data_IF_862965264845
#
_entry.id   IF_862965264845
#
_cell.length_a   1.000
_cell.length_b   1.000
_cell.length_c   1.000
_cell.angle_alpha   90.00
_cell.angle_beta   90.00
_cell.angle_gamma   90.00
#
_symmetry.space_group_name_H-M   'P 1'
#
loop_
_entity.id
_entity.type
_entity.pdbx_description
1 polymer ?
#
# COMPACT_ATOMS: atom_id res chain seq x y z
N UNK A 1 -4.53 6.74 27.86
CA UNK A 1 -4.12 5.50 27.99
C UNK A 1 -4.86 4.89 29.42
N UNK A 2 -5.38 4.21 29.12
CA UNK A 2 -6.27 3.15 30.51
C UNK A 2 -5.06 2.23 31.17
N UNK A 3 -5.04 1.93 32.28
CA UNK A 3 -4.36 0.71 32.69
C UNK A 3 -5.32 -0.26 33.65
N UNK A 4 -4.91 -1.77 33.68
CA UNK A 4 -6.42 -2.17 34.25
C UNK A 4 -5.54 -2.49 35.75
N UNK A 5 -5.99 -2.96 36.83
CA UNK A 5 -5.95 -4.04 37.87
C UNK A 5 -5.51 -5.36 37.62
N UNK A 6 -5.21 -6.05 38.46
CA UNK A 6 -5.30 -7.23 37.96
C UNK A 6 -6.17 -8.25 37.86
N UNK A 7 -7.02 -7.74 38.52
CA UNK A 7 -8.49 -8.60 38.93
C UNK A 7 -9.61 -7.96 37.44
N UNK A 8 -9.51 -6.68 37.23
CA UNK A 8 -10.02 -6.18 35.94
C UNK A 8 -9.18 -7.32 34.49
N UNK A 9 -8.27 -7.14 35.01
CA UNK A 9 -7.47 -7.95 33.69
C UNK A 9 -7.77 -8.90 33.41
N UNK A 10 -8.17 -9.91 35.00
CA UNK A 10 -8.53 -11.35 34.67
C UNK A 10 -9.99 -11.54 34.11
N UNK A 11 -10.91 -10.63 34.77
CA UNK A 11 -12.26 -10.34 34.50
C UNK A 11 -12.37 -10.64 33.02
N UNK A 12 -11.36 -9.48 32.43
CA UNK A 12 -12.06 -9.21 30.86
C UNK A 12 -10.89 -10.62 29.94
N UNK A 13 -9.90 -10.94 30.77
CA UNK A 13 -9.48 -12.20 29.77
C UNK A 13 -10.35 -13.51 29.74
N UNK A 14 -11.33 -13.99 30.92
CA UNK A 14 -11.85 -15.00 31.12
C UNK A 14 -10.77 -15.94 31.80
N UNK A 15 -9.28 -15.43 32.33
CA UNK A 15 -8.67 -16.74 32.68
C UNK A 15 -8.07 -16.78 33.88
N UNK A 16 -7.11 -17.51 34.70
CA UNK A 16 -6.20 -17.71 35.69
C UNK A 16 -5.16 -16.60 35.43
N UNK A 17 -4.85 -16.21 36.73
CA UNK A 17 -3.71 -15.37 36.97
C UNK A 17 -2.26 -16.02 36.56
N UNK A 18 -2.18 -17.64 36.69
CA UNK A 18 -1.00 -17.90 36.21
C UNK A 18 -0.87 -17.65 34.17
N UNK A 19 -1.94 -17.36 33.49
CA UNK A 19 -2.19 -17.05 32.25
C UNK A 19 -1.88 -15.87 31.99
N UNK A 20 -2.53 -14.81 32.72
CA UNK A 20 -2.17 -13.82 32.92
C UNK A 20 -0.69 -13.04 33.24
N UNK A 21 -0.03 -13.73 33.87
CA UNK A 21 1.49 -13.82 34.57
C UNK A 21 2.52 -13.93 33.32
N UNK A 22 1.82 -15.29 32.76
CA UNK A 22 2.64 -16.06 31.59
C UNK A 22 2.72 -14.95 30.17
N UNK A 23 1.97 -14.22 30.10
CA UNK A 23 1.41 -13.22 28.63
C UNK A 23 2.39 -12.23 29.00
N UNK A 24 2.26 -11.23 30.17
CA UNK A 24 3.21 -10.50 30.89
C UNK A 24 4.94 -10.80 30.62
N UNK A 25 4.99 -12.19 31.60
CA UNK A 25 6.33 -12.68 30.92
C UNK A 25 6.89 -13.17 29.71
N UNK A 26 5.67 -13.34 28.84
CA UNK A 26 6.37 -13.38 27.27
C UNK A 26 6.31 -11.75 26.29
N UNK A 27 5.96 -10.97 27.48
CA UNK A 27 6.00 -9.61 26.60
C UNK A 27 4.38 -9.14 25.95
N UNK A 28 3.55 -10.00 25.96
CA UNK A 28 2.82 -10.04 24.90
C UNK A 28 1.18 -9.11 25.75
N UNK A 29 1.29 -8.93 27.03
CA UNK A 29 0.80 -7.92 27.87
C UNK A 29 1.49 -6.69 28.83
N UNK A 30 1.56 -5.63 28.57
CA UNK A 30 2.94 -4.84 29.38
C UNK A 30 1.82 -4.34 30.50
N UNK A 31 3.07 -4.25 31.64
CA UNK A 31 2.75 -4.20 33.03
C UNK A 31 4.04 -3.44 33.53
N UNK A 32 3.36 -2.27 34.27
CA UNK A 32 4.06 -1.87 35.26
C UNK A 32 3.68 -1.64 37.36
N UNK A 33 4.35 -1.38 37.74
CA UNK A 33 3.91 -1.61 39.20
C UNK A 33 2.73 -0.68 39.36
N UNK A 34 2.10 -0.57 40.24
CA UNK A 34 0.59 -0.11 40.70
C UNK A 34 1.53 1.24 41.17
N UNK A 35 1.81 2.52 41.36
CA UNK A 35 1.54 4.11 42.08
C UNK A 35 0.70 3.41 43.30
N UNK A 36 0.14 2.95 43.46
CA UNK A 36 -0.52 3.20 44.91
C UNK A 36 0.05 1.75 45.82
N UNK A 37 0.60 0.81 45.71
CA UNK A 37 1.12 -0.25 46.28
C UNK A 37 2.04 -1.36 45.24
N UNK A 38 3.52 -0.84 45.61
CA UNK A 38 4.68 -1.55 45.00
C UNK A 38 4.32 -2.45 44.78
N UNK A 39 3.28 -3.85 45.95
CA UNK A 39 3.79 -5.19 45.12
C UNK A 39 2.43 -5.29 44.40
N UNK A 40 1.87 -4.20 43.84
CA UNK A 40 0.97 -4.95 42.75
C UNK A 40 1.22 -4.36 41.27
N UNK A 41 0.64 -4.89 40.39
CA UNK A 41 1.13 -4.24 38.63
C UNK A 41 0.18 -4.21 38.47
N UNK A 42 -0.50 -3.03 37.45
CA UNK A 42 -1.40 -2.91 36.43
C UNK A 42 -0.88 -3.23 35.20
N UNK A 43 -1.94 -3.41 34.19
CA UNK A 43 -1.76 -4.31 33.33
C UNK A 43 -2.29 -3.46 31.69
N UNK A 44 -1.98 -2.65 30.46
CA UNK A 44 -2.38 -2.09 29.55
C UNK A 44 -3.38 -2.77 28.89
N UNK A 45 -4.52 -1.79 29.18
CA UNK A 45 -5.79 -2.40 28.79
C UNK A 45 -6.13 -2.67 27.11
N UNK A 46 -5.38 -2.27 26.44
CA UNK A 46 -5.37 -2.36 25.13
C UNK A 46 -4.92 -4.16 24.82
N UNK A 47 -3.76 -4.30 25.41
CA UNK A 47 -3.13 -5.73 25.29
C UNK A 47 -4.27 -6.52 26.09
N UNK A 48 -4.30 -6.43 27.17
CA UNK A 48 -5.32 -7.29 27.95
C UNK A 48 -6.89 -7.40 27.04
N UNK A 49 -7.56 -6.47 25.96
CA UNK A 49 -8.60 -6.22 25.35
C UNK A 49 -8.45 -7.43 23.98
N UNK A 50 -6.90 -7.28 23.35
CA UNK A 50 -6.58 -7.63 22.00
C UNK A 50 -6.21 -9.32 22.32
N UNK A 51 -5.83 -9.45 23.76
CA UNK A 51 -5.62 -11.05 24.22
C UNK A 51 -6.82 -11.39 24.40
N UNK A 52 -7.82 -10.70 24.94
CA UNK A 52 -9.26 -11.36 25.46
C UNK A 52 -10.07 -11.91 24.25
N UNK A 53 -10.01 -10.93 23.39
CA UNK A 53 -10.52 -11.13 21.79
C UNK A 53 -10.54 -12.30 21.52
N UNK A 54 -9.29 -12.61 21.47
CA UNK A 54 -8.57 -13.82 21.10
C UNK A 54 -8.92 -15.26 21.70
N UNK A 55 -8.80 -15.36 22.76
CA UNK A 55 -9.68 -16.28 23.86
C UNK A 55 -11.08 -16.77 23.85
N UNK A 56 -11.99 -15.91 23.38
CA UNK A 56 -13.43 -16.34 23.13
C UNK A 56 -13.97 -17.21 22.25
N UNK A 57 -13.19 -17.79 21.78
CA UNK A 57 -13.68 -19.23 21.26
C UNK A 57 -12.45 -20.13 20.64
N UNK A 58 -12.53 -21.29 20.56
CA UNK A 58 -11.95 -21.79 19.59
C UNK A 58 -12.67 -21.59 18.29
N UNK A 59 -12.37 -20.55 17.61
CA UNK A 59 -12.45 -19.86 16.38
C UNK A 59 -13.00 -20.93 15.18
N UNK A 60 -14.04 -20.99 14.98
CA UNK A 60 -14.17 -22.08 13.24
C UNK A 60 -13.55 -21.45 12.38
N UNK A 61 -12.53 -22.34 11.90
CA UNK A 61 -11.78 -22.38 10.90
C UNK A 61 -12.36 -21.12 9.58
N UNK A 62 -13.58 -21.39 9.30
CA UNK A 62 -14.42 -20.31 8.75
C UNK A 62 -13.85 -18.60 9.06
N UNK A 63 -14.05 -18.37 10.21
CA UNK A 63 -13.79 -17.13 10.48
C UNK A 63 -12.51 -16.57 10.12
N UNK A 64 -11.69 -17.65 10.33
CA UNK A 64 -10.05 -17.23 10.59
C UNK A 64 -9.85 -17.08 9.05
N UNK A 65 -10.16 -17.75 8.44
CA UNK A 65 -9.93 -17.83 6.43
C UNK A 65 -10.65 -16.84 6.32
N UNK A 66 -11.91 -15.91 6.33
CA UNK A 66 -12.75 -14.74 5.73
C UNK A 66 -11.90 -14.05 6.54
N UNK A 67 -11.32 -13.37 7.49
CA UNK A 67 -10.68 -12.34 8.36
C UNK A 67 -9.49 -12.23 7.57
N UNK A 68 -8.56 -13.57 7.07
CA UNK A 68 -7.68 -13.63 6.47
C UNK A 68 -7.59 -12.92 5.03
N UNK A 69 -8.52 -12.54 4.64
CA UNK A 69 -8.73 -11.90 3.08
C UNK A 69 -9.01 -10.37 3.35
N UNK A 70 -9.62 -9.51 4.82
CA UNK A 70 -10.03 -8.73 4.79
C UNK A 70 -9.58 -7.72 6.41
N UNK A 71 -8.32 -7.43 6.18
CA UNK A 71 -7.38 -7.04 6.99
C UNK A 71 -7.18 -7.61 8.32
N UNK A 72 -7.06 -9.04 7.93
CA UNK A 72 -6.66 -10.26 8.96
C UNK A 72 -5.07 -10.37 9.22
N UNK A 73 -4.96 -11.61 9.50
CA UNK A 73 -3.44 -12.26 9.61
C UNK A 73 -3.22 -12.31 8.59
N UNK A 74 -1.97 -12.27 8.22
CA UNK A 74 -0.96 -12.62 6.64
C UNK A 74 -1.54 -13.61 6.40
N UNK A 75 -2.33 -13.68 5.17
CA UNK A 75 -2.35 -15.22 4.99
C UNK A 75 -1.23 -15.86 3.88
N UNK A 76 0.05 -14.56 3.21
CA UNK A 76 0.75 -15.48 2.39
C UNK A 76 2.16 -15.36 2.79
N UNK A 77 3.16 -15.88 2.58
CA UNK A 77 4.44 -15.47 3.61
C UNK A 77 4.71 -14.32 2.25
N UNK A 78 5.74 -13.37 2.58
CA UNK A 78 6.33 -12.49 1.96
C UNK A 78 7.75 -12.08 2.70
N UNK A 79 8.66 -11.90 1.55
CA UNK A 79 10.36 -11.18 2.28
C UNK A 79 10.42 -9.61 1.52
N UNK A 80 9.39 -9.78 0.87
CA UNK A 80 8.98 -8.04 0.12
C UNK A 80 9.10 -6.71 0.89
N UNK A 81 7.81 -6.84 1.53
CA UNK A 81 7.65 -5.81 2.39
C UNK A 81 6.83 -6.02 3.54
N UNK A 82 6.52 -5.04 4.40
CA UNK A 82 5.74 -5.16 5.75
C UNK A 82 5.82 -3.75 6.16
N UNK A 83 4.27 -3.97 7.22
CA UNK A 83 3.89 -3.09 8.46
C UNK A 83 4.23 -3.04 9.32
N UNK A 84 5.24 -2.89 10.11
CA UNK A 84 5.62 -2.83 11.71
C UNK A 84 5.56 -1.71 12.50
N UNK A 85 4.98 -1.33 13.77
CA UNK A 85 5.02 -0.09 13.97
C UNK A 85 4.44 1.54 13.57
N UNK A 86 3.53 1.09 12.79
CA UNK A 86 3.56 2.60 11.89
C UNK A 86 4.66 2.61 10.97
N UNK A 87 5.22 1.65 10.58
CA UNK A 87 6.47 2.11 9.84
C UNK A 87 6.27 1.13 8.50
N UNK A 88 6.54 1.55 7.35
CA UNK A 88 6.54 0.76 6.23
C UNK A 88 8.09 0.13 5.83
N UNK A 89 8.42 -1.13 6.06
CA UNK A 89 9.31 -1.43 5.38
C UNK A 89 9.73 -2.46 4.16
N UNK A 90 10.73 -2.15 3.21
CA UNK A 90 11.12 -3.27 2.23
C UNK A 90 12.45 -3.56 2.46
N UNK A 91 12.23 -5.31 2.51
CA UNK A 91 13.23 -6.38 3.28
C UNK A 91 13.58 -5.58 4.02
N UNK A 92 13.42 -4.95 5.09
CA UNK A 92 13.97 -4.53 6.18
C UNK A 92 14.04 -3.38 6.27
N UNK A 93 14.71 -2.55 5.47
CA UNK A 93 14.52 -0.86 5.09
C UNK A 93 13.54 -0.31 5.23
N UNK A 94 13.68 0.64 6.14
CA UNK A 94 12.70 1.81 6.13
C UNK A 94 12.35 2.45 4.76
N UNK A 95 11.10 2.44 4.34
CA UNK A 95 10.95 2.85 3.06
C UNK A 95 10.34 4.80 2.83
N UNK A 96 10.56 5.43 4.56
CA UNK A 96 10.03 6.75 4.61
C UNK A 96 12.04 7.24 4.28
N UNK A 97 13.11 6.35 5.18
CA UNK A 97 14.16 6.89 4.73
C UNK A 97 14.76 6.70 3.65
N UNK A 98 14.56 5.62 2.84
CA UNK A 98 15.02 5.27 1.56
C UNK A 98 14.46 6.33 0.40
N UNK A 99 13.18 6.84 0.67
CA UNK A 99 12.69 7.80 -0.09
C UNK A 99 13.26 9.09 -0.05
N UNK A 100 14.12 9.76 0.70
CA UNK A 100 15.05 10.33 0.88
C UNK A 100 16.10 11.00 0.06
N UNK A 101 16.43 9.33 -0.35
CA UNK A 101 17.58 9.65 -1.56
C UNK A 101 17.64 8.72 -3.10
N UNK A 102 17.01 7.20 -2.30
CA UNK A 102 16.37 6.55 -3.43
C UNK A 102 15.65 6.72 -4.72
N UNK A 103 16.20 5.96 -5.82
CA UNK A 103 15.29 5.94 -6.47
C UNK A 103 14.42 4.83 -6.77
N UNK A 104 13.46 4.90 -7.57
CA UNK A 104 12.64 3.79 -7.56
C UNK A 104 12.81 2.28 -8.32
N UNK A 105 14.61 2.83 -9.27
CA UNK A 105 15.29 1.84 -9.79
C UNK A 105 15.93 1.05 -8.72
N UNK A 106 16.40 1.97 -7.74
CA UNK A 106 17.26 1.37 -6.40
C UNK A 106 16.47 0.68 -5.58
N UNK A 107 14.96 0.72 -5.55
CA UNK A 107 13.46 0.01 -4.81
C UNK A 107 13.55 -1.16 -5.36
N UNK A 108 13.59 -1.31 -6.81
CA UNK A 108 13.21 -2.55 -7.90
C UNK A 108 14.69 -3.25 -7.78
N UNK A 109 16.09 -2.62 -7.22
CA UNK A 109 17.27 -3.86 -7.15
C UNK A 109 16.65 -4.25 -5.80
N UNK A 110 16.43 -3.85 -5.40
CA UNK A 110 16.10 -3.86 -3.46
C UNK A 110 15.28 -5.44 -3.47
N UNK A 111 13.73 -4.88 -3.81
CA UNK A 111 12.59 -5.97 -3.79
C UNK A 111 13.07 -6.73 -4.97
N UNK A 112 13.43 -7.02 -6.01
CA UNK A 112 14.17 -8.14 -6.45
C UNK A 112 15.13 -8.56 -6.77
N UNK A 113 15.79 -8.23 -5.52
CA UNK A 113 17.45 -9.18 -5.04
C UNK A 113 18.47 -9.20 -6.02
N UNK A 114 18.25 -8.12 -7.15
CA UNK A 114 19.47 -7.86 -8.11
C UNK A 114 20.86 -7.73 -7.47
N UNK A 115 21.71 -8.61 -7.96
CA UNK A 115 23.07 -8.12 -7.59
C UNK A 115 24.21 -7.21 -8.65
N UNK A 116 22.75 -6.27 -9.38
CA UNK A 116 23.36 -5.65 -10.33
C UNK A 116 22.41 -4.51 -10.22
N UNK A 117 22.78 -3.04 -11.06
CA UNK A 117 21.92 -1.76 -11.22
C UNK A 117 20.84 -2.82 -11.89
N UNK A 118 19.79 -2.34 -12.14
CA UNK A 118 18.57 -2.15 -12.94
C UNK A 118 18.57 -1.72 -14.31
N UNK A 119 18.44 -2.32 -15.04
CA UNK A 119 18.85 -1.96 -17.32
C UNK A 119 17.22 -1.53 -17.31
N UNK A 120 16.98 -0.71 -17.90
CA UNK A 120 15.60 -0.41 -18.70
C UNK A 120 16.25 0.24 -19.89
N UNK A 121 15.62 -0.12 -21.10
CA UNK A 121 15.44 -0.04 -22.24
C UNK A 121 14.50 0.99 -22.61
N UNK A 122 14.23 1.83 -22.95
CA UNK A 122 13.56 2.60 -23.37
C UNK A 122 13.64 3.29 -24.99
N UNK A 123 12.29 3.09 -25.49
CA UNK A 123 12.10 3.61 -27.12
C UNK A 123 12.60 4.97 -27.43
N UNK A 124 13.40 5.67 -28.00
CA UNK A 124 13.65 6.75 -28.28
C UNK A 124 12.48 7.23 -29.09
N UNK A 125 11.05 7.44 -28.48
CA UNK A 125 10.22 8.11 -28.88
C UNK A 125 9.51 9.30 -28.93
N UNK A 126 10.06 10.40 -30.13
CA UNK A 126 9.50 11.54 -29.70
C UNK A 126 8.13 11.85 -28.79
N UNK A 127 8.02 12.95 -28.27
CA UNK A 127 7.30 13.60 -27.23
C UNK A 127 5.89 12.98 -27.29
N UNK A 128 5.58 11.69 -26.35
CA UNK A 128 4.50 10.98 -26.42
C UNK A 128 3.65 11.82 -24.66
N UNK A 129 2.96 11.66 -24.27
CA UNK A 129 2.60 11.77 -23.28
C UNK A 129 2.32 10.70 -22.66
N UNK A 130 2.39 10.34 -21.10
CA UNK A 130 2.18 9.07 -20.25
C UNK A 130 0.72 9.23 -20.64
N UNK A 131 0.40 7.28 -21.23
CA UNK A 131 -1.21 7.30 -20.87
C UNK A 131 -1.43 5.64 -20.10
N UNK A 132 -2.22 5.64 -19.25
CA UNK A 132 -2.30 4.20 -18.83
C UNK A 132 -2.97 3.33 -20.23
N UNK A 133 -3.93 4.01 -20.77
CA UNK A 133 -4.60 2.76 -22.00
C UNK A 133 -3.36 2.41 -23.09
N UNK A 134 -2.22 2.97 -23.13
CA UNK A 134 -1.34 2.84 -24.11
C UNK A 134 -0.29 1.43 -22.88
N UNK A 135 -0.30 1.86 -21.44
CA UNK A 135 0.37 0.51 -20.70
C UNK A 135 -0.63 -0.99 -20.74
N UNK A 136 -1.61 -0.58 -20.61
CA UNK A 136 -2.74 -1.44 -20.74
C UNK A 136 -2.89 -2.16 -22.21
N UNK A 137 -2.11 -1.72 -23.22
CA UNK A 137 -2.37 -2.30 -24.75
C UNK A 137 -1.22 -3.36 -24.75
N UNK A 138 -0.12 -2.43 -24.33
CA UNK A 138 1.80 -2.80 -24.36
C UNK A 138 1.49 -4.10 -23.54
N UNK A 139 1.24 -4.09 -22.33
CA UNK A 139 0.95 -5.26 -21.43
C UNK A 139 0.34 -6.36 -22.01
N UNK A 140 -1.21 -6.23 -22.43
CA UNK A 140 -1.70 -7.01 -23.22
C UNK A 140 -0.74 -7.73 -24.20
N UNK A 141 -0.16 -6.96 -25.25
CA UNK A 141 0.52 -7.60 -26.49
C UNK A 141 1.45 -8.52 -26.31
N UNK A 142 2.25 -8.25 -24.72
CA UNK A 142 3.22 -8.96 -24.13
C UNK A 142 2.97 -10.58 -24.17
N UNK A 143 1.53 -10.81 -23.90
CA UNK A 143 0.81 -12.01 -22.64
C UNK A 143 1.39 -13.45 -23.76
N UNK A 144 1.11 -13.06 -24.55
CA UNK A 144 1.02 -14.38 -25.68
C UNK A 144 2.64 -14.96 -26.10
N UNK A 145 3.40 -13.94 -26.10
CA UNK A 145 4.63 -13.82 -26.60
C UNK A 145 5.83 -14.35 -25.56
N UNK A 146 5.31 -13.47 -24.38
CA UNK A 146 5.88 -13.55 -23.31
C UNK A 146 6.37 -15.43 -22.53
N UNK A 147 7.01 -15.91 -21.90
CA UNK A 147 7.05 -17.44 -21.46
C UNK A 147 6.39 -17.46 -20.24
N UNK A 148 5.39 -18.35 -19.98
CA UNK A 148 5.50 -18.99 -18.64
C UNK A 148 6.23 -18.22 -17.59
N UNK A 149 5.94 -18.16 -16.21
CA UNK A 149 6.91 -17.64 -14.86
C UNK A 149 7.35 -19.10 -14.38
N UNK A 150 6.36 -20.24 -14.18
CA UNK A 150 6.57 -21.29 -13.58
C UNK A 150 7.74 -22.03 -13.88
N UNK A 151 8.40 -22.74 -13.24
CA UNK A 151 9.99 -23.29 -13.05
C UNK A 151 10.73 -22.59 -13.93
N UNK A 152 11.00 -21.17 -14.06
CA UNK A 152 11.70 -20.40 -14.63
C UNK A 152 12.95 -19.85 -12.99
N UNK A 153 14.60 -19.86 -13.27
CA UNK A 153 14.96 -19.26 -12.12
C UNK A 153 14.98 -18.20 -11.96
N UNK A 154 15.76 -17.11 -10.75
CA UNK A 154 15.09 -15.79 -10.14
C UNK A 154 15.61 -14.81 -11.27
N UNK A 155 17.26 -14.87 -12.00
CA UNK A 155 17.95 -14.37 -12.44
C UNK A 155 16.54 -14.16 -13.99
N UNK A 156 16.06 -15.00 -14.58
CA UNK A 156 15.60 -15.35 -15.72
C UNK A 156 14.20 -14.34 -15.94
N UNK A 157 13.81 -15.04 -14.37
CA UNK A 157 12.39 -13.73 -13.72
C UNK A 157 12.74 -12.17 -13.52
N UNK A 158 14.10 -11.82 -13.53
CA UNK A 158 14.75 -10.34 -12.93
C UNK A 158 15.10 -9.96 -14.62
N UNK A 159 15.25 -10.52 -15.57
CA UNK A 159 15.48 -9.92 -16.39
C UNK A 159 14.26 -9.62 -17.64
N UNK A 160 12.96 -10.50 -17.30
CA UNK A 160 11.98 -10.72 -17.63
C UNK A 160 11.50 -9.55 -17.54
N UNK A 161 11.46 -9.34 -15.83
CA UNK A 161 11.17 -7.92 -15.17
C UNK A 161 11.17 -6.21 -15.60
N UNK A 162 12.37 -6.51 -15.88
CA UNK A 162 13.15 -5.35 -16.44
C UNK A 162 12.46 -5.25 -18.07
N UNK A 163 12.68 -5.85 -19.11
CA UNK A 163 11.65 -6.01 -20.10
C UNK A 163 10.07 -5.52 -19.38
N UNK A 164 9.51 -6.05 -19.18
CA UNK A 164 7.77 -5.97 -18.59
C UNK A 164 8.05 -4.28 -18.07
N UNK A 165 8.93 -4.17 -16.73
CA UNK A 165 9.02 -2.55 -16.18
C UNK A 165 9.28 -1.26 -17.93
N UNK A 166 10.14 -2.23 -18.51
CA UNK A 166 10.24 -0.85 -19.07
C UNK A 166 9.26 -0.70 -20.50
N UNK A 167 8.70 -2.00 -20.76
CA UNK A 167 7.21 -1.70 -21.75
C UNK A 167 6.39 -0.27 -21.13
N UNK A 168 6.22 -0.85 -18.95
CA UNK A 168 5.29 0.25 -18.72
C UNK A 168 6.38 1.36 -18.38
N UNK A 169 7.42 1.50 -18.18
CA UNK A 169 7.33 3.18 -17.91
C UNK A 169 8.17 3.73 -19.43
N UNK A 170 7.73 3.06 -20.61
CA UNK A 170 7.73 3.88 -21.62
C UNK A 170 6.33 4.14 -22.19
N UNK A 171 5.18 3.18 -21.42
CA UNK A 171 4.12 4.33 -21.68
C UNK A 171 3.54 5.09 -20.79
N UNK A 172 4.08 5.01 -19.27
CA UNK A 172 3.77 5.89 -18.28
C UNK A 172 4.53 6.90 -18.30
N UNK A 173 5.94 6.67 -18.52
CA UNK A 173 7.42 7.81 -18.37
C UNK A 173 7.85 7.84 -19.63
N UNK A 174 7.88 8.47 -20.76
CA UNK A 174 8.16 8.43 -22.20
C UNK A 174 9.62 9.38 -21.59
N UNK A 175 10.52 8.38 -22.43
CA UNK A 175 11.82 9.03 -22.05
C UNK A 175 13.09 8.79 -22.81
N UNK A 176 14.06 9.08 -22.87
CA UNK A 176 15.60 8.55 -22.92
C UNK A 176 15.89 7.50 -21.96
N UNK A 177 16.14 6.33 -22.39
CA UNK A 177 16.49 5.46 -21.24
C UNK A 177 17.87 5.46 -20.41
N UNK A 178 18.61 6.33 -20.35
CA UNK A 178 19.59 7.12 -19.79
C UNK A 178 19.27 8.20 -18.22
N UNK A 179 17.84 8.11 -18.68
CA UNK A 179 17.07 9.16 -17.18
C UNK A 179 16.29 8.11 -16.76
N UNK A 180 16.43 8.15 -14.99
CA UNK A 180 15.91 8.15 -14.02
C UNK A 180 14.11 7.98 -14.26
N UNK A 181 13.46 7.04 -14.12
CA UNK A 181 12.10 7.23 -14.38
C UNK A 181 11.23 8.41 -13.79
N UNK A 182 11.42 8.79 -12.54
CA UNK A 182 11.06 10.30 -12.28
C UNK A 182 11.31 11.21 -13.58
N UNK A 183 12.87 11.42 -13.43
CA UNK A 183 13.36 12.62 -14.16
C UNK A 183 12.24 12.03 -16.21
N UNK A 184 12.55 10.98 -16.47
CA UNK A 184 11.58 11.05 -17.87
C UNK A 184 10.11 11.45 -17.16
N UNK A 185 9.63 11.35 -16.27
CA UNK A 185 8.02 11.59 -15.99
C UNK A 185 7.68 13.42 -15.86
N UNK A 186 8.71 13.32 -15.14
CA UNK A 186 8.72 15.32 -14.78
C UNK A 186 9.00 16.11 -16.42
N UNK A 187 9.60 15.37 -17.04
CA UNK A 187 10.06 15.65 -18.47
C UNK A 187 8.69 15.85 -19.35
N UNK A 188 8.33 14.62 -19.53
CA UNK A 188 6.81 14.49 -20.28
C UNK A 188 5.69 14.94 -19.96
N UNK A 189 5.91 16.16 -18.58
CA UNK A 189 4.64 16.90 -18.09
C UNK A 189 4.86 18.19 -18.35
N UNK A 190 6.18 18.28 -18.86
CA UNK A 190 7.19 19.64 -18.76
C UNK A 190 6.85 20.11 -17.52
N UNK A 191 7.11 19.58 -16.34
CA UNK A 191 7.75 20.45 -14.90
C UNK A 191 8.81 19.38 -14.32
N UNK A 192 9.99 19.73 -14.83
CA UNK A 192 11.34 19.14 -14.28
C UNK A 192 11.42 19.34 -12.76
N UNK A 193 10.45 20.75 -12.20
CA UNK A 193 10.36 21.25 -10.74
C UNK A 193 10.22 19.69 -10.35
N UNK A 194 9.02 19.34 -10.51
CA UNK A 194 8.49 18.25 -9.88
C UNK A 194 9.55 17.36 -10.22
N UNK A 195 10.54 16.69 -10.36
CA UNK A 195 11.14 15.51 -10.23
C UNK A 195 11.85 14.59 -8.90
N UNK A 196 11.98 15.87 -7.81
CA UNK A 196 12.30 15.11 -6.83
C UNK A 196 11.36 14.68 -5.74
N UNK A 197 9.75 15.16 -5.86
CA UNK A 197 8.86 14.47 -5.26
C UNK A 197 8.27 13.87 -5.82
N UNK A 198 8.27 13.71 -7.64
CA UNK A 198 7.81 12.60 -8.13
C UNK A 198 9.05 11.36 -7.57
N UNK A 199 10.11 11.51 -7.36
CA UNK A 199 11.00 10.34 -7.03
C UNK A 199 11.03 9.08 -5.24
N UNK A 200 10.42 10.81 -4.28
CA UNK A 200 10.12 10.38 -3.42
C UNK A 200 8.82 9.37 -3.20
N UNK A 201 7.66 10.34 -3.87
CA UNK A 201 6.20 9.71 -4.33
C UNK A 201 6.30 8.19 -5.01
N UNK A 202 7.22 8.41 -5.92
CA UNK A 202 7.89 6.78 -6.89
C UNK A 202 8.10 5.75 -5.58
N UNK A 203 9.16 6.15 -4.57
CA UNK A 203 9.67 5.57 -3.56
C UNK A 203 8.82 4.58 -2.64
N UNK A 204 8.07 6.03 -2.31
CA UNK A 204 6.81 5.07 -0.84
C UNK A 204 6.07 4.71 -1.53
N UNK A 205 5.45 4.45 -2.55
CA UNK A 205 4.62 4.03 -3.28
C UNK A 205 4.92 2.70 -4.26
N UNK A 206 6.55 2.19 -3.88
CA UNK A 206 6.82 1.38 -4.64
C UNK A 206 5.96 -0.21 -4.26
N UNK A 207 6.19 -0.56 -3.20
CA UNK A 207 5.24 -1.57 -2.65
C UNK A 207 4.41 -1.04 -1.33
N UNK A 208 3.66 -2.06 -1.01
CA UNK A 208 2.69 -1.81 -0.14
C UNK A 208 1.90 -3.26 0.69
N UNK A 209 2.44 -4.30 0.86
CA UNK A 209 2.40 -5.99 1.23
C UNK A 209 1.49 -5.89 0.00
N UNK A 210 0.42 -6.99 0.82
CA UNK A 210 -0.45 -7.80 0.15
C UNK A 210 -1.88 -7.18 -0.13
N UNK A 211 -2.03 -5.75 -0.77
CA UNK A 211 -3.07 -5.00 -1.02
C UNK A 211 -3.87 -5.96 -2.23
N UNK A 212 -4.77 -5.48 -2.65
CA UNK A 212 -5.82 -5.78 -3.77
C UNK A 212 -5.11 -6.17 -4.76
N UNK A 213 -4.41 -5.33 -5.61
CA UNK A 213 -3.76 -5.26 -6.24
C UNK A 213 -2.49 -6.34 -6.68
N UNK A 214 -1.38 -6.20 -5.55
CA UNK A 214 -0.96 -6.93 -5.21
C UNK A 214 -1.04 -8.63 -5.29
N UNK A 215 -2.04 -8.88 -4.51
CA UNK A 215 -2.94 -10.41 -4.15
C UNK A 215 -3.28 -10.93 -5.24
N UNK A 216 -3.72 -9.89 -6.52
CA UNK A 216 -4.31 -10.28 -8.11
C UNK A 216 -3.32 -10.52 -8.42
N UNK A 217 -1.88 -10.00 -8.79
CA UNK A 217 -1.02 -10.14 -9.37
C UNK A 217 -0.08 -11.73 -8.82
N UNK A 218 -0.32 -11.69 -7.92
CA UNK A 218 0.30 -13.11 -7.51
C UNK A 218 -0.72 -14.20 -7.34
N UNK A 219 -2.03 -14.00 -7.67
CA UNK A 219 -2.71 -15.02 -8.26
C UNK A 219 -2.84 -15.58 -9.51
N UNK A 220 -2.60 -14.71 -10.12
CA UNK A 220 -1.92 -14.80 -11.87
C UNK A 220 -0.48 -15.61 -12.04
N UNK A 221 0.15 -15.13 -11.59
CA UNK A 221 1.48 -15.65 -10.95
C UNK A 221 1.75 -16.86 -10.59
N UNK A 222 0.43 -17.35 -9.33
CA UNK A 222 0.95 -18.37 -9.30
C UNK A 222 -0.01 -19.42 -10.36
N UNK A 223 -0.92 -19.39 -11.15
CA UNK A 223 -1.14 -20.14 -12.37
C UNK A 223 -0.15 -20.49 -13.56
N UNK A 224 1.33 -20.16 -13.04
CA UNK A 224 2.23 -19.70 -13.99
C UNK A 224 2.15 -18.83 -15.16
N UNK A 225 1.12 -18.39 -15.51
CA UNK A 225 1.26 -17.10 -16.11
C UNK A 225 2.10 -16.00 -16.36
N UNK A 226 2.62 -15.28 -17.60
CA UNK A 226 3.72 -14.46 -17.66
C UNK A 226 3.70 -13.23 -16.42
N UNK A 227 4.93 -13.00 -16.65
CA UNK A 227 5.01 -11.97 -15.44
C UNK A 227 4.30 -10.46 -16.48
N UNK A 228 4.11 -10.20 -17.66
CA UNK A 228 3.39 -9.18 -18.13
C UNK A 228 1.88 -9.52 -18.04
N UNK A 229 1.55 -10.67 -17.73
CA UNK A 229 -0.03 -10.69 -17.56
C UNK A 229 -0.24 -10.70 -15.98
N UNK A 230 0.56 -10.79 -15.30
CA UNK A 230 0.41 -10.65 -13.48
C UNK A 230 0.42 -9.11 -13.18
N UNK A 231 1.77 -8.13 -14.29
CA UNK A 231 1.22 -6.94 -14.00
C UNK A 231 0.32 -6.43 -14.44
N UNK A 232 -0.31 -6.93 -16.04
CA UNK A 232 -1.16 -6.15 -16.03
C UNK A 232 -2.72 -6.23 -15.39
N UNK A 233 -3.06 -8.18 -14.67
CA UNK A 233 -4.27 -7.90 -13.43
C UNK A 233 -3.83 -7.28 -12.56
N UNK A 234 -2.33 -6.86 -12.18
CA UNK A 234 -2.64 -5.96 -10.94
C UNK A 234 -3.07 -4.16 -11.70
N UNK A 235 -2.72 -3.85 -12.46
CA UNK A 235 -3.02 -2.75 -13.07
C UNK A 235 -4.36 -2.69 -13.04
N UNK A 236 -4.85 -4.05 -13.78
CA UNK A 236 -6.50 -3.93 -14.01
C UNK A 236 -7.06 -3.70 -12.77
N UNK A 237 -6.50 -4.23 -11.80
CA UNK A 237 -7.68 -4.16 -10.19
C UNK A 237 -7.09 -3.01 -9.31
N UNK A 238 -5.67 -1.88 -9.74
CA UNK A 238 -5.90 -0.87 -9.37
C UNK A 238 -6.51 0.35 -10.07
N UNK A 239 -7.49 -0.17 -11.19
CA UNK A 239 -8.12 0.72 -11.66
C UNK A 239 -9.43 1.34 -11.06
N UNK A 240 -9.84 0.26 -10.44
CA UNK A 240 -10.87 -0.13 -9.03
C UNK A 240 -11.21 1.29 -8.30
N UNK A 241 -12.36 1.96 -8.09
CA UNK A 241 -12.69 3.17 -7.24
C UNK A 241 -12.31 2.91 -5.57
N UNK A 242 -12.24 1.85 -5.05
CA UNK A 242 -12.09 1.06 -3.62
C UNK A 242 -10.89 0.84 -3.39
N UNK A 243 -9.90 0.82 -4.67
CA UNK A 243 -8.03 0.88 -4.61
C UNK A 243 -7.47 2.27 -5.19
N UNK A 244 -7.21 2.32 -6.27
CA UNK A 244 -6.49 3.49 -7.03
C UNK A 244 -7.63 4.56 -6.97
N UNK A 245 -8.67 5.03 -6.85
CA UNK A 245 -9.64 5.84 -7.07
C UNK A 245 -9.79 6.97 -6.00
N UNK A 246 -9.05 6.61 -4.87
CA UNK A 246 -9.35 7.40 -3.86
C UNK A 246 -8.69 9.00 -3.93
N UNK A 247 -7.79 9.20 -4.72
CA UNK A 247 -8.16 11.18 -5.46
C UNK A 247 -8.87 11.54 -5.89
N UNK A 248 -10.26 10.77 -6.28
CA UNK A 248 -11.01 11.32 -7.27
C UNK A 248 -11.74 11.98 -6.22
N UNK A 249 -11.93 11.47 -5.14
CA UNK A 249 -12.36 11.97 -3.65
C UNK A 249 -11.76 13.10 -3.31
N UNK A 250 -10.81 13.21 -2.93
CA UNK A 250 -10.32 14.43 -2.66
C UNK A 250 -10.07 15.72 -3.43
N UNK A 251 -10.16 15.77 -4.78
CA UNK A 251 -10.32 16.43 -5.97
C UNK A 251 -11.67 16.50 -5.84
N UNK A 252 -12.89 16.06 -5.77
CA UNK A 252 -13.96 16.15 -5.67
C UNK A 252 -14.57 17.22 -4.62
N UNK A 253 -13.75 16.52 -3.38
CA UNK A 253 -14.29 17.44 -2.05
C UNK A 253 -12.84 18.75 -2.28
N UNK A 254 -12.13 18.86 -2.55
CA UNK A 254 -11.26 20.32 -2.99
C UNK A 254 -12.20 21.07 -3.86
N UNK A 255 -12.65 20.73 -4.75
CA UNK A 255 -13.29 21.60 -5.61
C UNK A 255 -14.71 22.12 -5.32
N UNK A 256 -15.60 21.34 -4.17
CA UNK A 256 -16.58 21.78 -3.43
C UNK A 256 -15.98 22.94 -2.54
N UNK A 257 -14.75 22.66 -2.08
CA UNK A 257 -14.28 23.50 -0.85
C UNK A 257 -14.01 24.57 -1.84
N UNK A 258 -13.60 24.57 -2.90
CA UNK A 258 -13.30 26.31 -3.13
C UNK A 258 -14.54 26.91 -4.08
N UNK A 259 -16.17 26.50 -3.87
CA UNK A 259 -17.23 27.19 -4.36
C UNK A 259 -17.77 27.02 -3.34
N UNK A 260 -17.92 26.49 -1.88
CA UNK A 260 -18.40 26.55 -0.74
C UNK A 260 -17.77 27.09 0.55
N UNK A 261 -16.47 27.08 0.50
CA UNK A 261 -15.36 27.07 1.63
C UNK A 261 -15.16 25.65 1.92
N UNK A 262 -14.16 25.10 2.51
CA UNK A 262 -13.85 23.95 3.45
C UNK A 262 -14.48 23.40 4.20
N UNK A 263 -14.90 24.04 5.20
CA UNK A 263 -15.64 23.77 6.56
C UNK A 263 -17.35 22.74 5.83
N UNK A 264 -17.93 23.81 4.67
CA UNK A 264 -18.89 23.03 4.47
C UNK A 264 -19.26 22.48 3.64
N UNK A 265 -18.10 22.32 2.84
CA UNK A 265 -17.60 20.94 1.63
C UNK A 265 -17.55 19.92 2.49
N UNK A 266 -16.78 19.56 3.55
CA UNK A 266 -15.83 18.59 4.64
C UNK A 266 -17.64 17.91 5.17
N UNK A 267 -18.32 18.98 5.60
CA UNK A 267 -19.91 18.47 6.83
C UNK A 267 -20.95 18.09 5.13
N UNK A 268 -20.96 19.07 4.05
CA UNK A 268 -21.88 18.22 3.18
C UNK A 268 -21.56 16.83 2.67
N UNK A 269 -20.03 16.56 2.60
CA UNK A 269 -19.48 14.79 2.19
C UNK A 269 -20.22 14.10 3.09
N UNK A 270 -19.90 14.65 4.64
CA UNK A 270 -20.24 13.32 5.99
C UNK A 270 -22.13 13.42 5.96
N UNK A 271 -22.33 14.46 5.84
CA UNK A 271 -24.13 14.64 5.66
C UNK A 271 -24.51 13.92 4.75
N UNK A 272 -23.96 13.43 3.52
CA UNK A 272 -24.24 13.03 2.40
C UNK A 272 -24.42 11.26 2.58
N UNK A 273 -23.65 11.30 3.76
CA UNK A 273 -22.93 9.46 4.08
C UNK A 273 -21.99 9.20 3.58
N UNK A 274 -20.90 10.29 2.17
CA UNK A 274 -20.26 9.70 1.50
C UNK A 274 -18.28 9.62 2.63
N UNK A 275 -18.02 8.18 2.52
CA UNK A 275 -16.56 7.89 2.76
C UNK A 275 -15.78 9.32 2.74
N UNK A 276 -14.50 9.70 3.73
CA UNK A 276 -13.26 10.43 3.02
C UNK A 276 -12.39 9.04 2.81
N UNK A 277 -12.22 8.54 1.94
CA UNK A 277 -11.46 7.65 1.57
C UNK A 277 -9.78 8.02 1.89
N UNK A 278 -9.10 9.23 1.79
CA UNK A 278 -8.04 10.12 1.60
C UNK A 278 -7.61 10.27 3.30
N UNK A 279 -8.76 10.03 4.35
CA UNK A 279 -8.80 10.21 6.04
C UNK A 279 -8.54 8.63 6.58
N UNK A 280 -7.15 8.38 7.58
CA UNK A 280 -7.08 7.61 7.84
C UNK A 280 -6.76 6.01 7.37
N UNK A 281 -6.05 5.11 8.04
CA UNK A 281 -5.34 4.18 7.27
C UNK A 281 -5.41 2.90 7.84
N UNK A 282 -5.51 1.47 7.55
CA UNK A 282 -5.86 0.29 8.58
C UNK A 282 -4.71 0.07 9.37
N UNK A 283 -3.99 -0.14 8.61
CA UNK A 283 -2.05 -0.37 8.83
C UNK A 283 -1.24 0.69 9.41
N UNK A 284 -2.26 1.84 9.21
CA UNK A 284 -1.09 3.46 9.95
C UNK A 284 -2.09 4.01 10.92
N UNK A 285 -2.67 3.26 12.31
CA UNK A 285 -3.56 3.78 13.31
C UNK A 285 -3.35 5.06 13.61
N UNK A 286 -2.34 5.53 13.71
CA UNK A 286 -1.77 6.92 14.16
C UNK A 286 -1.59 7.71 12.89
N UNK A 287 -0.90 7.60 12.13
CA UNK A 287 -0.60 8.42 10.55
C UNK A 287 0.30 6.96 9.27
N UNK A 288 -0.59 7.37 8.34
CA UNK A 288 0.44 7.15 6.78
C UNK A 288 1.37 7.74 7.07
N UNK A 289 2.81 6.72 7.11
CA UNK A 289 4.09 7.45 6.82
C UNK A 289 4.34 7.70 6.00
N UNK A 290 3.86 7.58 4.70
CA UNK A 290 4.21 7.67 3.61
C UNK A 290 3.78 9.02 3.28
N UNK A 291 2.30 9.70 3.75
CA UNK A 291 0.95 10.30 3.48
C UNK A 291 2.24 11.62 4.11
N UNK A 292 2.81 11.20 5.59
CA UNK A 292 3.49 12.54 6.59
C UNK A 292 4.63 12.86 5.35
N UNK A 293 5.42 11.80 5.07
CA UNK A 293 6.20 11.92 4.49
C UNK A 293 6.52 12.92 3.04
N UNK A 294 5.42 12.47 2.44
CA UNK A 294 5.20 13.68 1.54
C UNK A 294 4.95 15.12 1.59
N UNK A 295 3.74 15.41 2.70
CA UNK A 295 3.56 16.49 3.51
C UNK A 295 4.47 17.31 3.89
N UNK A 296 5.71 16.62 4.81
CA UNK A 296 6.89 17.32 5.19
C UNK A 296 7.86 18.10 3.69
N UNK A 297 7.31 17.91 2.97
CA UNK A 297 8.38 17.96 1.72
C UNK A 297 7.36 18.64 0.78
N UNK A 298 6.51 19.31 1.32
CA UNK A 298 5.59 19.92 0.21
C UNK A 298 5.08 21.17 1.37
N UNK A 299 4.95 22.15 0.30
CA UNK A 299 4.22 23.18 0.73
C UNK A 299 2.89 22.94 0.08
N UNK A 300 1.94 23.05 1.25
CA UNK A 300 0.90 22.33 1.04
C UNK A 300 -0.13 23.88 0.22
N UNK A 301 -1.15 23.52 -0.32
CA UNK A 301 -1.82 24.70 -0.83
C UNK A 301 -2.72 24.95 0.08
N UNK A 302 -3.45 25.98 0.29
CA UNK A 302 -4.36 26.96 1.31
C UNK A 302 -5.48 26.33 1.58
N UNK A 303 -5.98 25.87 0.48
CA UNK A 303 -7.43 24.98 0.39
C UNK A 303 -7.17 23.58 1.31
N UNK A 304 -5.77 23.13 0.46
CA UNK A 304 -5.63 21.52 1.12
C UNK A 304 -5.50 21.33 2.53
N UNK A 305 -5.03 22.56 2.44
CA UNK A 305 -4.63 22.65 4.85
C UNK A 305 -5.85 22.86 4.89
N UNK A 306 -6.29 23.62 4.47
CA UNK A 306 -7.98 23.87 5.53
C UNK A 306 -8.95 22.38 5.58
N UNK A 307 -8.98 22.15 4.51
CA UNK A 307 -9.82 20.65 4.03
C UNK A 307 -9.18 19.57 4.81
N UNK A 308 -7.95 19.74 5.29
CA UNK A 308 -7.10 18.72 6.06
C UNK A 308 -7.50 18.93 7.34
N UNK A 309 -6.97 20.11 7.81
CA UNK A 309 -7.73 20.58 8.89
C UNK A 309 -8.74 20.28 9.66
N UNK A 310 -10.04 20.51 8.79
CA UNK A 310 -11.19 20.27 8.81
C UNK A 310 -11.81 19.04 8.95
N UNK A 311 -11.30 18.09 8.37
CA UNK A 311 -10.98 16.28 7.78
C UNK A 311 -10.90 15.57 9.16
N UNK A 312 -9.60 16.21 9.46
CA UNK A 312 -8.79 15.25 10.68
C UNK A 312 -9.47 15.92 11.67
N UNK A 313 -10.11 17.13 11.91
CA UNK A 313 -10.98 17.50 13.31
C UNK A 313 -12.05 16.91 13.09
N UNK A 314 -12.96 16.90 12.40
CA UNK A 314 -14.40 16.15 12.21
C UNK A 314 -14.67 14.85 12.33
N UNK A 315 -13.47 13.80 11.89
CA UNK A 315 -13.27 12.28 11.48
C UNK A 315 -12.66 11.43 12.61
N UNK A 316 -11.20 12.48 12.83
CA UNK A 316 -10.95 12.32 14.11
C UNK A 316 -9.24 10.91 13.38
N UNK A 317 -9.19 11.01 12.01
CA UNK A 317 -8.18 10.48 11.46
C UNK A 317 -7.49 11.37 10.44
N UNK A 318 -6.17 10.94 10.55
CA UNK A 318 -5.11 11.63 9.79
C UNK A 318 -5.22 11.77 8.41
N UNK A 319 -4.91 12.56 7.54
CA UNK A 319 -4.86 12.22 6.22
C UNK A 319 -3.50 10.95 5.43
N UNK A 320 -4.13 10.26 4.58
CA UNK A 320 -3.38 9.33 4.25
C UNK A 320 -1.88 9.76 2.78
N UNK A 321 -1.66 8.72 2.25
CA UNK A 321 -0.78 9.35 1.16
C UNK A 321 -1.64 9.82 -0.13
N UNK A 322 -2.83 9.21 -0.04
CA UNK A 322 -4.02 9.41 -1.52
C UNK A 322 -4.33 11.34 -1.37
N UNK A 323 -4.38 11.60 -0.21
CA UNK A 323 -4.25 12.65 -0.02
C UNK A 323 -3.10 13.55 -0.05
N UNK A 324 -1.96 13.24 0.10
CA UNK A 324 -0.53 13.84 -0.28
C UNK A 324 0.17 13.90 -1.64
N UNK A 325 -0.81 12.77 -1.90
CA UNK A 325 -0.13 12.75 -3.42
C UNK A 325 -1.30 13.42 -4.22
N UNK A 326 -2.63 13.76 -4.08
CA UNK A 326 -3.44 14.71 -4.62
C UNK A 326 -3.15 16.18 -4.49
N UNK A 327 -2.47 16.15 -3.43
CA UNK A 327 -1.76 18.07 -3.15
C UNK A 327 -0.81 18.28 -3.56
N UNK A 328 -0.05 17.24 -3.89
CA UNK A 328 1.17 17.17 -4.54
C UNK A 328 1.17 17.46 -5.94
N UNK A 329 0.35 16.61 -6.78
CA UNK A 329 -0.13 16.85 -8.16
C UNK A 329 -0.71 18.17 -8.07
N UNK A 330 -1.53 18.98 -7.37
CA UNK A 330 -2.33 19.65 -7.39
C UNK A 330 -0.76 20.95 -7.61
N UNK A 331 -0.48 20.80 -7.10
CA UNK A 331 0.74 21.94 -6.10
C UNK A 331 1.80 22.01 -7.57
N UNK A 332 2.29 21.17 -8.31
CA UNK A 332 2.95 21.12 -9.69
C UNK A 332 2.10 21.07 -10.58
N UNK A 333 0.73 21.67 -10.73
CA UNK A 333 -0.14 21.53 -11.91
C UNK A 333 0.51 20.20 -12.89
N UNK A 334 0.21 19.17 -12.25
CA UNK A 334 0.28 18.03 -13.09
C UNK A 334 -0.81 17.58 -13.66
N UNK A 335 -1.22 16.60 -14.62
CA UNK A 335 -2.73 16.26 -15.53
C UNK A 335 -3.08 15.43 -14.28
N UNK A 336 -4.38 16.00 -15.00
CA UNK A 336 -5.79 15.10 -13.80
C UNK A 336 -5.35 13.98 -13.21
N UNK A 337 -4.67 13.02 -14.07
CA UNK A 337 -4.77 11.33 -14.07
C UNK A 337 -3.13 10.68 -12.98
N UNK A 338 -2.63 12.34 -13.02
CA UNK A 338 -0.96 11.89 -12.47
C UNK A 338 -1.00 11.29 -11.53
N UNK A 339 -1.69 11.20 -10.37
CA UNK A 339 -2.10 10.43 -9.29
C UNK A 339 -1.94 8.82 -9.32
N UNK A 340 -2.58 8.34 -10.60
CA UNK A 340 -3.09 7.21 -10.89
C UNK A 340 -1.85 6.81 -11.59
N UNK A 341 -1.15 7.53 -12.78
CA UNK A 341 0.42 6.85 -13.34
C UNK A 341 1.12 7.02 -12.72
N UNK A 342 1.58 7.77 -11.43
CA UNK A 342 2.55 7.82 -10.90
C UNK A 342 2.08 6.11 -9.52
N UNK A 343 0.72 6.23 -9.22
CA UNK A 343 0.79 4.94 -8.52
C UNK A 343 0.92 3.34 -9.59
N UNK A 344 0.37 3.38 -10.75
CA UNK A 344 0.57 2.39 -11.40
C UNK A 344 2.12 2.13 -11.75
N UNK A 345 2.89 3.23 -11.96
CA UNK A 345 4.48 3.14 -12.21
C UNK A 345 4.90 2.57 -11.35
N UNK A 346 4.81 3.41 -9.90
CA UNK A 346 5.40 2.91 -9.30
C UNK A 346 5.13 1.30 -8.52
N UNK A 347 3.75 1.22 -8.60
CA UNK A 347 3.26 -0.15 -7.83
C UNK A 347 4.31 -1.53 -8.65
N UNK A 348 3.90 -1.26 -9.90
CA UNK A 348 4.55 -2.41 -11.00
C UNK A 348 5.63 -2.83 -10.77
N UNK A 349 6.72 -1.93 -10.03
CA UNK A 349 8.03 -2.72 -9.11
C UNK A 349 7.49 -3.92 -7.77
N UNK A 350 6.77 -3.03 -7.35
CA UNK A 350 6.25 -4.30 -6.34
C UNK A 350 5.15 -5.53 -7.16
N UNK A 351 4.41 -5.09 -7.53
CA UNK A 351 3.80 -6.62 -8.74
C UNK A 351 5.39 -7.16 -9.47
N UNK A 352 5.74 -6.83 -10.04
CA UNK A 352 6.47 -7.86 -10.45
C UNK A 352 7.66 -8.65 -8.84
N UNK A 353 8.01 -7.79 -8.42
CA UNK A 353 8.74 -8.33 -7.39
C UNK A 353 7.99 -9.72 -6.46
N UNK A 354 6.54 -9.36 -6.34
CA UNK A 354 5.48 -10.62 -5.96
C UNK A 354 5.04 -11.36 -6.92
N UNK A 355 5.11 -11.23 -7.99
CA UNK A 355 4.88 -11.99 -8.71
C UNK A 355 6.11 -13.51 -9.31
N UNK A 356 7.69 -12.42 -8.89
CA UNK A 356 8.84 -13.71 -9.01
C UNK A 356 8.51 -14.37 -7.78
N UNK A 357 7.94 -13.99 -6.45
CA UNK A 357 8.20 -14.56 -5.52
C UNK A 357 7.29 -15.92 -5.25
N UNK A 358 6.14 -15.53 -5.99
CA UNK A 358 5.21 -16.17 -6.43
C UNK A 358 5.42 -17.32 -7.25
N UNK A 359 5.95 -17.16 -8.58
CA UNK A 359 6.64 -18.35 -9.28
C UNK A 359 7.98 -18.86 -8.61
N UNK A 360 8.66 -18.18 -7.83
CA UNK A 360 9.90 -19.04 -7.56
C UNK A 360 9.31 -20.16 -6.50
N UNK A 361 8.01 -19.73 -5.83
CA UNK A 361 7.64 -20.39 -4.70
C UNK A 361 6.69 -21.71 -4.86
N UNK A 362 6.43 -21.81 -6.40
CA UNK A 362 5.52 -22.94 -7.02
C UNK A 362 4.80 -23.27 -6.68
N UNK A 363 3.85 -22.40 -5.80
CA UNK A 363 2.35 -23.36 -5.26
C UNK A 363 1.34 -21.92 -5.97
N UNK A 364 0.23 -23.24 -6.24
CA UNK A 364 -0.67 -22.82 -6.64
C UNK A 364 -1.83 -21.77 -5.37
N UNK A 365 -1.78 -20.41 -5.85
CA UNK A 365 -3.12 -19.76 -4.77
C UNK A 365 -4.29 -20.29 -5.09
N UNK A 366 -5.05 -21.47 -4.68
CA UNK A 366 -6.36 -21.70 -4.90
C UNK A 366 -7.77 -22.06 -3.75
N UNK A 367 -8.11 -20.75 -3.63
CA UNK A 367 -9.37 -20.60 -1.85
C UNK A 367 -10.24 -21.21 -2.34
N UNK A 368 -11.27 -21.55 -1.30
CA UNK A 368 -12.51 -22.70 -1.65
C UNK A 368 -13.36 -21.55 -1.15
N UNK A 369 -14.48 -21.36 -2.29
CA UNK A 369 -15.77 -20.96 -1.46
C UNK A 369 -16.66 -21.91 -0.41
N UNK A 370 -16.99 -21.22 0.14
CA UNK A 370 -18.51 -21.97 0.80
C UNK A 370 -19.61 -21.71 0.67
N UNK A 371 -20.07 -22.57 -0.17
CA UNK A 371 -21.36 -22.67 -0.70
C UNK A 371 -22.62 -22.12 0.04
N UNK A 372 -23.34 -21.47 -0.42
CA UNK A 372 -24.26 -20.46 0.12
C UNK A 372 -25.81 -20.90 -0.26
N UNK A 373 -25.81 -21.48 -1.54
CA UNK A 373 -27.10 -21.84 -1.88
C UNK A 373 -27.86 -22.92 -1.76
N UNK A 374 -28.87 -23.27 -2.35
CA UNK A 374 -29.98 -23.79 -2.19
C UNK A 374 -29.83 -25.69 -1.68
N UNK A 375 -29.38 -26.37 -0.31
CA UNK A 375 -29.17 -27.76 -0.51
C UNK A 375 -28.90 -28.16 -1.78
N UNK A 376 -27.97 -29.44 -1.47
CA UNK A 376 -27.47 -29.98 -2.43
C UNK A 376 -28.34 -31.43 -2.13
N UNK A 377 -29.53 -32.01 -2.93
CA UNK A 377 -30.03 -33.12 -2.91
C UNK A 377 -29.25 -34.64 -2.69
#
# INVERSE_FOLDING_TARGET
MSWLTAEQALDLLGTKSQTLYANVSRGRIRAKPDPADTRRSLYFADDVKRLASRHAGRRKTEAVAAEAIQWGDPVLPSALSTVYGGRLFYRGQDAALLAETASLEDVAVLLWDMKRPLRLEAEEVGRRHPSLNAAFTALAERITGDLPSLGRSLPALQNEAESVLSTVADMLAPGAANRPIHERLALAWGRPDAGEMIRRCLVLLADHELNASTFTARITASAGATLSAATLSGLSTLTGPLHGGAWQSVRSLIARAATMGAEEAVRSYLSEGRPLPAFGHQLYPDADVRGVSLLDCLTLPPLFSAVREIGEQLVGERVNVDFALTAMTHAYHLPEDAPLIIFALSRSVGWLAHAMEQATSGRLIRPRARYIGPPVQ
#
